data_IF_114489482635
#
_entry.id   IF_114489482635
#
_cell.length_a   1.000
_cell.length_b   1.000
_cell.length_c   1.000
_cell.angle_alpha   90.00
_cell.angle_beta   90.00
_cell.angle_gamma   90.00
#
_symmetry.space_group_name_H-M   'P 1'
#
loop_
_entity.id
_entity.type
_entity.pdbx_description
1 polymer ?
#
# COMPACT_ATOMS: atom_id res chain seq x y z
N UNK A 1 22.49 2.49 0.06
CA UNK A 1 21.40 2.36 -0.20
C UNK A 1 20.27 3.53 0.09
N UNK A 2 19.64 4.57 -0.28
CA UNK A 2 19.34 5.06 0.32
C UNK A 2 17.14 4.71 0.20
N UNK A 3 16.96 4.57 1.63
CA UNK A 3 15.67 3.84 1.59
C UNK A 3 14.43 4.70 2.31
N UNK A 4 14.45 5.80 2.33
CA UNK A 4 13.72 7.13 2.26
C UNK A 4 12.54 7.13 1.33
N UNK A 5 13.14 6.50 0.08
CA UNK A 5 11.90 6.89 -1.52
C UNK A 5 10.53 5.44 -1.16
N UNK A 6 11.45 4.13 -0.46
CA UNK A 6 10.42 3.14 -0.40
C UNK A 6 9.69 3.61 0.85
N UNK A 7 10.13 4.06 2.02
CA UNK A 7 9.59 4.16 2.82
C UNK A 7 8.23 5.45 3.23
N UNK A 8 8.74 6.37 1.83
CA UNK A 8 7.85 7.66 1.66
C UNK A 8 7.10 6.82 0.43
N UNK A 9 6.63 6.19 -0.42
CA UNK A 9 5.86 4.98 -0.98
C UNK A 9 5.31 4.30 -0.17
N UNK A 10 5.37 3.53 0.74
CA UNK A 10 4.95 3.17 1.87
C UNK A 10 3.80 3.72 2.37
N UNK A 11 4.45 4.86 2.97
CA UNK A 11 3.71 5.66 3.87
C UNK A 11 2.45 6.59 2.81
N UNK A 12 2.70 6.69 1.79
CA UNK A 12 1.69 7.17 0.44
C UNK A 12 0.73 6.27 0.47
N UNK A 13 1.17 5.22 -0.35
CA UNK A 13 0.16 3.64 -0.33
C UNK A 13 -0.45 4.01 1.14
N UNK A 14 -0.25 3.35 2.47
CA UNK A 14 -1.11 3.46 3.74
C UNK A 14 -2.23 4.35 3.78
N UNK A 15 -1.46 5.85 3.57
CA UNK A 15 -2.66 7.28 3.26
C UNK A 15 -3.64 6.93 2.33
N UNK A 16 -3.27 6.55 1.23
CA UNK A 16 -4.61 6.31 0.01
C UNK A 16 -5.01 5.47 0.51
N UNK A 17 -4.96 3.92 0.70
CA UNK A 17 -5.85 3.39 1.30
C UNK A 17 -6.48 3.58 2.27
N UNK A 18 -6.51 4.29 3.22
CA UNK A 18 -7.41 5.17 4.66
C UNK A 18 -7.86 5.83 4.07
N UNK A 19 -8.08 6.69 2.57
CA UNK A 19 -8.44 7.68 2.26
C UNK A 19 -9.78 7.12 1.58
N UNK A 20 -9.75 5.78 1.06
CA UNK A 20 -10.08 5.26 0.04
C UNK A 20 -11.43 4.59 1.09
N UNK A 21 -10.83 3.90 2.29
CA UNK A 21 -11.34 3.13 3.21
C UNK A 21 -12.92 4.37 3.86
N UNK A 22 -11.74 5.44 4.20
CA UNK A 22 -12.90 6.59 4.49
C UNK A 22 -13.90 7.00 3.51
N UNK A 23 -13.76 7.13 2.49
CA UNK A 23 -14.60 7.62 1.07
C UNK A 23 -15.31 5.86 0.76
N UNK A 24 -15.84 5.23 1.60
CA UNK A 24 -16.79 4.19 1.02
C UNK A 24 -17.95 4.53 0.21
N UNK A 25 -17.93 3.78 -1.28
CA UNK A 25 -19.35 4.57 -2.08
C UNK A 25 -19.97 3.84 -1.19
N UNK A 26 -21.82 4.47 -0.82
CA UNK A 26 -22.97 4.14 -0.91
C UNK A 26 -23.34 2.82 -1.32
N UNK A 27 -22.85 3.02 -2.96
CA UNK A 27 -23.94 2.51 -3.83
C UNK A 27 -22.27 1.43 -4.82
N UNK A 28 -21.42 0.89 -4.48
CA UNK A 28 -20.65 0.24 -4.85
C UNK A 28 -21.45 -1.14 -4.82
N UNK A 29 -21.99 -1.72 -5.88
CA UNK A 29 -22.72 -3.02 -5.79
C UNK A 29 -21.31 -4.06 -7.02
N UNK A 30 -20.99 -3.53 -7.15
CA UNK A 30 -19.88 -3.97 -8.23
C UNK A 30 -18.31 -5.00 -7.95
N UNK A 31 -18.45 -4.43 -6.54
CA UNK A 31 -17.38 -4.89 -6.05
C UNK A 31 -15.77 -4.26 -6.45
N UNK A 32 -15.83 -3.09 -7.04
CA UNK A 32 -14.70 -2.60 -7.87
C UNK A 32 -13.69 -1.27 -6.66
N UNK A 33 -14.79 -1.05 -5.87
CA UNK A 33 -14.13 -0.59 -4.21
C UNK A 33 -13.30 -1.39 -3.65
N UNK A 34 -13.68 -2.72 -3.75
CA UNK A 34 -13.11 -3.76 -2.68
C UNK A 34 -11.99 -4.00 -2.97
N UNK A 35 -11.80 -4.57 -4.85
CA UNK A 35 -10.79 -4.74 -6.03
C UNK A 35 -9.97 -4.05 -5.27
N UNK A 36 -10.66 -2.77 -5.44
CA UNK A 36 -9.41 -1.55 -5.74
C UNK A 36 -8.30 -1.55 -4.40
N UNK A 37 -9.31 -1.98 -2.81
CA UNK A 37 -8.74 -1.72 -1.79
C UNK A 37 -7.44 -2.29 -2.04
N UNK A 38 -8.04 -3.95 -2.16
CA UNK A 38 -7.05 -5.27 -2.50
C UNK A 38 -5.94 -5.28 -2.93
N UNK A 39 -5.86 -4.84 -4.24
CA UNK A 39 -4.64 -4.21 -4.92
C UNK A 39 -3.54 -3.27 -5.04
N UNK A 40 -4.11 -2.33 -3.70
CA UNK A 40 -3.65 -1.20 -3.03
C UNK A 40 -2.88 -2.24 -1.59
N UNK A 41 -3.60 -2.77 -1.27
CA UNK A 41 -3.16 -3.50 -0.20
C UNK A 41 -1.80 -4.53 -0.91
N UNK A 42 -2.17 -5.07 -1.39
CA UNK A 42 -0.78 -5.85 -2.00
C UNK A 42 0.21 -5.35 -3.01
N UNK A 43 0.09 -3.88 -3.52
CA UNK A 43 1.30 -3.37 -3.47
C UNK A 43 2.01 -3.00 -2.33
N UNK A 44 1.12 -2.48 -1.35
CA UNK A 44 2.18 -2.20 0.01
C UNK A 44 2.76 -3.08 0.50
N UNK A 45 1.69 -4.43 0.94
CA UNK A 45 2.89 -5.65 0.96
C UNK A 45 4.08 -5.83 0.48
N UNK A 46 4.26 -6.04 -1.00
CA UNK A 46 5.19 -5.81 -2.40
C UNK A 46 6.15 -5.05 -1.15
N UNK A 47 6.09 -3.51 -1.53
CA UNK A 47 7.07 -2.94 -0.93
C UNK A 47 7.77 -2.90 0.30
N UNK A 48 6.78 -3.38 1.82
CA UNK A 48 7.05 -3.81 2.77
C UNK A 48 8.00 -4.70 2.43
N UNK A 49 8.03 -5.88 2.16
CA UNK A 49 9.07 -6.82 1.48
C UNK A 49 9.99 -6.72 0.91
N UNK A 50 9.85 -5.70 -0.11
CA UNK A 50 11.12 -5.16 -0.98
C UNK A 50 11.92 -4.17 0.25
N UNK A 51 11.36 -3.64 1.47
CA UNK A 51 12.23 -3.28 2.23
C UNK A 51 12.67 -3.75 3.45
N UNK A 52 11.86 -4.61 3.49
CA UNK A 52 12.68 -5.97 4.60
C UNK A 52 13.90 -6.39 4.26
N UNK A 53 13.98 -6.71 2.63
CA UNK A 53 14.45 -7.61 1.82
C UNK A 53 15.65 -6.59 2.01
N UNK A 54 15.77 -5.55 1.38
CA UNK A 54 16.59 -4.52 2.13
C UNK A 54 17.52 -4.35 3.46
N UNK A 55 16.94 -4.38 4.02
CA UNK A 55 17.30 -4.85 5.32
C UNK A 55 17.84 -5.71 6.10
N UNK A 56 17.83 -6.84 5.62
CA UNK A 56 18.21 -8.37 5.37
C UNK A 56 19.59 -8.24 4.81
N UNK A 57 19.63 -7.48 3.56
CA UNK A 57 20.95 -7.77 2.76
C UNK A 57 21.92 -6.52 3.01
N UNK A 58 21.64 -5.71 4.32
CA UNK A 58 22.49 -4.47 4.39
C UNK A 58 23.36 -4.99 6.02
N UNK A 59 23.17 -5.89 6.36
CA UNK A 59 23.85 -6.53 7.95
C UNK A 59 24.79 -7.35 7.26
#
# INVERSE_FOLDING_TARGET
>A
MDRAPLKEEIAGLQKRIEDLKATKPAHDKTGAYEMRIFQLEEQLDEKKIKLAKQLQRGR
#
